data_IF_568898596876
#
_entry.id   IF_568898596876
#
_cell.length_a   1.000
_cell.length_b   1.000
_cell.length_c   1.000
_cell.angle_alpha   90.00
_cell.angle_beta   90.00
_cell.angle_gamma   90.00
#
_symmetry.space_group_name_H-M   'P 1'
#
loop_
_entity.id
_entity.type
_entity.pdbx_description
1 polymer ?
#
# COMPACT_ATOMS: atom_id res chain seq x y z
N UNK A 1 -39.88 -8.46 35.99
CA UNK A 1 -39.15 -7.35 36.58
C UNK A 1 -37.82 -7.39 37.10
N UNK A 2 -36.78 -6.96 35.96
CA UNK A 2 -35.52 -6.50 36.36
C UNK A 2 -34.67 -5.81 36.45
N UNK A 3 -34.17 -5.74 38.04
CA UNK A 3 -33.56 -4.30 38.81
C UNK A 3 -32.36 -4.06 37.92
N UNK A 4 -32.08 -2.70 38.73
CA UNK A 4 -31.27 -1.50 37.76
C UNK A 4 -29.47 -1.88 37.97
N UNK A 5 -29.00 -3.39 37.63
CA UNK A 5 -27.80 -3.39 36.63
C UNK A 5 -28.16 -2.00 35.51
N UNK A 6 -27.41 -1.02 36.00
CA UNK A 6 -27.48 0.23 34.64
C UNK A 6 -26.90 -0.29 34.12
N UNK A 7 -26.82 0.92 32.94
CA UNK A 7 -26.08 0.83 31.39
C UNK A 7 -24.54 0.87 31.77
N UNK A 8 -24.09 1.16 32.79
CA UNK A 8 -22.93 1.22 33.42
C UNK A 8 -22.28 -0.45 33.87
N UNK A 9 -23.03 -1.26 34.25
CA UNK A 9 -22.91 -2.98 34.49
C UNK A 9 -22.91 -3.39 32.78
N UNK A 10 -23.11 -3.27 31.87
CA UNK A 10 -23.27 -3.68 30.96
C UNK A 10 -21.42 -4.46 29.95
N UNK A 11 -21.47 -5.29 29.47
CA UNK A 11 -20.05 -5.52 29.47
C UNK A 11 -19.91 -5.85 28.07
N UNK A 12 -20.20 -4.35 27.13
CA UNK A 12 -20.30 -5.15 25.01
C UNK A 12 -18.99 -5.50 24.88
N UNK A 13 -19.23 -5.94 24.00
CA UNK A 13 -17.99 -6.42 23.13
C UNK A 13 -17.69 -6.34 21.64
N UNK A 14 -16.25 -5.94 21.51
CA UNK A 14 -16.59 -5.92 19.61
C UNK A 14 -17.15 -7.15 19.25
N UNK A 15 -17.59 -6.87 17.88
CA UNK A 15 -17.80 -8.37 16.73
C UNK A 15 -16.29 -9.02 16.61
N UNK A 16 -15.89 -10.38 16.76
CA UNK A 16 -14.60 -10.82 16.51
C UNK A 16 -14.13 -10.45 14.85
N UNK A 17 -13.09 -10.16 14.79
CA UNK A 17 -12.49 -10.26 13.95
C UNK A 17 -12.86 -8.06 13.25
N UNK A 18 -13.04 -7.85 14.45
CA UNK A 18 -12.66 -5.79 13.71
C UNK A 18 -11.33 -6.12 13.85
N UNK A 19 -11.26 -5.13 12.85
CA UNK A 19 -9.24 -4.78 12.77
C UNK A 19 -9.32 -3.22 13.48
N UNK A 20 -8.28 -2.59 14.28
CA UNK A 20 -7.64 -1.92 14.84
C UNK A 20 -6.66 -0.99 14.35
N UNK A 21 -6.23 -0.30 13.83
CA UNK A 21 -4.60 -0.08 13.38
C UNK A 21 -3.99 0.39 14.59
N UNK A 22 -2.39 0.50 14.61
CA UNK A 22 -1.73 1.69 14.96
C UNK A 22 -2.01 2.86 15.06
N UNK A 23 -1.47 4.28 16.04
CA UNK A 23 -1.82 5.08 15.58
C UNK A 23 -1.11 5.92 14.83
N UNK A 24 -1.56 6.51 13.69
CA UNK A 24 -1.20 7.21 12.46
C UNK A 24 -1.46 8.60 13.06
N UNK A 25 -0.43 9.51 11.87
CA UNK A 25 -0.21 10.90 12.26
C UNK A 25 -1.67 11.38 11.09
N UNK A 26 -2.32 11.81 11.16
CA UNK A 26 -3.12 12.92 9.72
C UNK A 26 -3.06 14.61 10.00
N UNK A 27 -2.95 15.06 9.06
CA UNK A 27 -2.54 16.48 9.79
C UNK A 27 -1.88 16.72 10.77
N UNK A 28 -2.54 17.48 11.76
CA UNK A 28 -2.32 17.97 12.88
C UNK A 28 -2.46 16.95 14.18
N UNK A 29 -3.27 16.14 14.23
CA UNK A 29 -4.27 15.00 14.98
C UNK A 29 -3.52 13.49 14.60
N UNK A 30 -3.33 12.68 15.88
CA UNK A 30 -3.55 11.12 15.90
C UNK A 30 -4.69 10.68 15.34
N UNK A 31 -4.66 9.85 14.92
CA UNK A 31 -5.59 9.01 14.38
C UNK A 31 -5.71 7.39 14.44
N UNK A 32 -6.68 6.82 14.69
CA UNK A 32 -6.67 5.16 14.44
C UNK A 32 -7.94 4.73 13.38
N UNK A 33 -7.72 3.74 12.90
CA UNK A 33 -8.36 3.49 12.02
C UNK A 33 -9.49 2.33 12.06
N UNK A 34 -10.15 1.69 12.02
CA UNK A 34 -11.05 0.56 12.36
C UNK A 34 -12.12 0.38 10.88
N UNK A 35 -11.56 -1.32 10.97
CA UNK A 35 -12.40 -1.53 9.72
C UNK A 35 -13.09 -2.78 10.08
N UNK A 36 -14.27 -2.99 9.65
CA UNK A 36 -15.08 -4.35 9.65
C UNK A 36 -14.48 -5.11 8.10
N UNK A 37 -13.94 -6.23 8.30
CA UNK A 37 -13.80 -6.96 7.31
C UNK A 37 -14.88 -7.76 6.35
N UNK A 38 -15.85 -7.64 6.87
CA UNK A 38 -17.29 -8.15 6.73
C UNK A 38 -17.96 -7.31 5.52
N UNK A 39 -17.95 -6.22 5.99
CA UNK A 39 -18.81 -4.39 5.09
C UNK A 39 -17.89 -4.38 4.13
N UNK A 40 -16.19 -4.75 4.64
CA UNK A 40 -15.28 -3.39 4.18
C UNK A 40 -15.01 -2.31 4.19
N UNK A 41 -16.43 -1.62 5.14
CA UNK A 41 -16.27 -0.46 5.89
C UNK A 41 -14.78 0.29 7.03
N UNK A 42 -14.63 1.02 6.65
CA UNK A 42 -13.48 2.00 7.19
C UNK A 42 -13.68 2.87 8.04
N UNK A 43 -13.65 3.08 9.23
CA UNK A 43 -13.81 4.53 9.80
C UNK A 43 -12.42 5.21 10.58
N UNK A 44 -11.98 6.33 10.60
CA UNK A 44 -10.97 7.25 11.53
C UNK A 44 -11.86 7.69 12.80
N UNK A 45 -11.15 6.86 14.09
CA UNK A 45 -11.64 7.62 15.07
C UNK A 45 -10.08 7.92 15.91
N UNK A 46 -10.49 9.21 16.39
CA UNK A 46 -9.46 9.46 17.63
C UNK A 46 -9.02 8.70 18.87
N UNK A 47 -8.24 9.72 19.27
CA UNK A 47 -7.25 8.64 20.62
C UNK A 47 -8.05 8.18 21.74
N UNK A 48 -9.30 9.10 22.09
CA UNK A 48 -10.76 9.19 22.89
C UNK A 48 -11.37 8.33 22.72
N UNK A 49 -12.04 8.03 21.22
CA UNK A 49 -12.08 7.20 20.83
C UNK A 49 -11.87 5.38 21.03
N UNK A 50 -10.72 5.57 20.39
CA UNK A 50 -10.10 4.35 20.25
C UNK A 50 -9.64 3.51 21.62
N UNK A 51 -9.60 4.39 22.58
CA UNK A 51 -9.23 3.98 24.28
C UNK A 51 -10.59 3.28 24.62
N UNK A 52 -11.77 4.24 24.17
CA UNK A 52 -13.07 2.77 25.03
C UNK A 52 -13.39 2.09 24.07
N UNK A 53 -12.96 1.94 22.65
CA UNK A 53 -12.71 1.12 21.27
C UNK A 53 -12.86 -0.53 21.47
N UNK A 54 -11.22 -0.14 21.95
CA UNK A 54 -9.93 -1.13 22.16
C UNK A 54 -10.23 -2.13 23.44
N UNK A 55 -11.15 -1.70 24.31
CA UNK A 55 -11.73 -2.18 25.68
C UNK A 55 -12.88 -2.63 25.99
N UNK A 56 -13.53 -2.49 24.49
CA UNK A 56 -14.68 -3.42 24.58
C UNK A 56 -14.66 -4.49 24.03
N UNK A 57 -14.17 -5.28 25.32
CA UNK A 57 -13.59 -7.09 24.82
C UNK A 57 -14.84 -7.82 25.31
N UNK A 58 -15.98 -7.66 25.98
CA UNK A 58 -16.61 -8.30 26.68
C UNK A 58 -16.67 -8.91 27.80
N UNK A 59 -15.63 -8.51 28.78
CA UNK A 59 -14.89 -8.82 30.11
C UNK A 59 -14.99 -7.66 31.14
N UNK A 60 -14.78 -6.67 30.99
CA UNK A 60 -14.76 -5.15 31.13
C UNK A 60 -16.26 -4.37 31.30
N UNK A 61 -16.79 -3.99 32.50
CA UNK A 61 -18.32 -3.24 32.51
C UNK A 61 -18.36 -1.63 32.30
N UNK A 62 -19.04 -1.23 31.01
CA UNK A 62 -18.83 0.24 31.20
C UNK A 62 -18.29 1.08 32.18
N UNK A 63 -18.81 0.72 33.30
CA UNK A 63 -18.38 1.56 34.46
C UNK A 63 -16.48 1.54 34.86
N UNK A 64 -15.82 0.29 34.75
CA UNK A 64 -14.62 -0.11 34.53
C UNK A 64 -13.95 0.85 33.75
N UNK A 65 -14.52 0.75 32.09
CA UNK A 65 -13.81 1.07 31.24
C UNK A 65 -13.95 2.91 31.41
N UNK A 66 -14.99 3.57 31.95
CA UNK A 66 -15.29 4.96 32.48
C UNK A 66 -14.38 5.12 33.44
N UNK A 67 -14.12 4.47 34.46
CA UNK A 67 -13.34 4.62 35.34
C UNK A 67 -11.60 5.37 34.86
N UNK A 68 -11.69 3.86 33.67
CA UNK A 68 -9.75 4.32 33.15
C UNK A 68 -9.80 5.26 32.12
N UNK A 69 -10.92 5.54 32.21
CA UNK A 69 -11.39 6.69 30.83
C UNK A 69 -11.01 8.08 31.32
N UNK A 70 -12.06 8.05 32.52
CA UNK A 70 -11.40 9.21 33.66
C UNK A 70 -10.43 9.30 34.28
N UNK A 71 -9.54 8.73 34.08
CA UNK A 71 -8.22 8.66 34.96
C UNK A 71 -7.24 9.01 33.75
N UNK A 72 -7.20 8.37 32.65
CA UNK A 72 -6.65 8.29 31.28
C UNK A 72 -6.81 9.68 30.58
N UNK A 73 -7.84 10.72 31.05
CA UNK A 73 -8.02 11.81 30.53
C UNK A 73 -8.46 13.08 31.33
N UNK A 74 -9.19 12.67 32.62
CA UNK A 74 -9.42 13.95 33.61
C UNK A 74 -10.67 13.98 33.21
N UNK A 75 -11.60 12.82 32.67
CA UNK A 75 -12.98 13.93 32.14
C UNK A 75 -14.04 11.82 32.30
N UNK A 76 -14.88 12.29 33.52
CA UNK A 76 -15.59 11.32 33.25
C UNK A 76 -16.93 11.05 31.95
N UNK A 77 -17.19 9.86 31.40
CA UNK A 77 -18.16 9.70 30.77
C UNK A 77 -19.57 9.07 31.57
N UNK A 78 -20.29 10.43 31.31
CA UNK A 78 -21.91 10.24 31.84
C UNK A 78 -22.71 9.47 30.44
N UNK A 79 -23.96 8.60 31.57
CA UNK A 79 -24.95 7.57 30.28
C UNK A 79 -25.23 7.86 29.17
N UNK A 80 -25.78 9.33 28.81
CA UNK A 80 -25.75 9.58 27.57
C UNK A 80 -24.96 9.15 26.57
N UNK A 81 -23.22 9.82 26.86
CA UNK A 81 -22.46 9.39 26.21
C UNK A 81 -22.32 8.02 25.99
N UNK A 82 -22.20 7.33 26.37
CA UNK A 82 -21.90 6.03 26.76
C UNK A 82 -23.34 5.14 25.24
N UNK A 83 -24.45 5.85 25.69
CA UNK A 83 -25.80 5.34 24.73
C UNK A 83 -25.37 5.89 23.82
N UNK A 84 -24.96 6.60 23.25
CA UNK A 84 -24.43 7.98 22.13
C UNK A 84 -23.11 7.01 21.48
N UNK A 85 -22.77 6.30 21.95
CA UNK A 85 -21.58 5.98 21.23
C UNK A 85 -21.67 4.31 20.77
N UNK A 86 -21.91 3.56 21.96
CA UNK A 86 -22.77 2.36 21.64
C UNK A 86 -24.33 1.98 20.47
N UNK A 87 -25.44 2.86 20.43
CA UNK A 87 -25.70 3.62 19.23
C UNK A 87 -24.82 3.49 17.96
N UNK A 88 -24.16 4.22 17.85
CA UNK A 88 -22.88 4.02 16.85
C UNK A 88 -22.43 2.89 16.07
N UNK A 89 -21.66 2.61 17.10
CA UNK A 89 -21.04 1.14 16.80
C UNK A 89 -22.24 0.08 16.59
N UNK A 90 -23.03 0.21 16.79
CA UNK A 90 -24.57 -0.92 16.58
C UNK A 90 -24.68 -0.32 15.64
N UNK A 91 -25.14 0.71 14.98
CA UNK A 91 -25.65 1.31 13.34
C UNK A 91 -24.57 0.96 12.32
N UNK A 92 -23.01 0.81 12.93
CA UNK A 92 -22.19 0.55 12.01
C UNK A 92 -22.14 -1.01 12.42
N UNK A 93 -22.34 -1.79 12.90
CA UNK A 93 -22.74 -3.00 13.39
C UNK A 93 -20.96 -3.49 13.81
N UNK A 94 -20.72 -2.68 14.87
CA UNK A 94 -19.54 -3.04 14.97
C UNK A 94 -18.93 -3.72 16.53
N UNK A 95 -20.51 -3.62 17.17
CA UNK A 95 -20.78 -4.73 18.77
C UNK A 95 -21.05 -6.09 18.27
N UNK A 96 -20.70 -7.05 19.02
CA UNK A 96 -21.18 -8.42 19.25
C UNK A 96 -22.76 -7.80 19.48
N UNK A 97 -23.35 -9.27 19.60
CA UNK A 97 -24.73 -9.42 20.03
C UNK A 97 -26.26 -8.28 19.42
N UNK A 98 -25.54 -7.74 18.40
CA UNK A 98 -26.72 -7.37 17.42
C UNK A 98 -27.42 -8.01 16.85
N UNK A 99 -28.48 -7.34 16.21
CA UNK A 99 -29.10 -8.77 14.89
C UNK A 99 -28.40 -9.03 14.43
N UNK A 100 -28.02 -10.43 14.87
CA UNK A 100 -26.88 -11.65 14.10
C UNK A 100 -26.88 -11.43 12.91
N UNK A 101 -25.25 -11.76 12.71
CA UNK A 101 -24.26 -11.94 11.53
C UNK A 101 -25.61 -12.82 10.55
N UNK A 102 -26.13 -12.18 9.37
CA UNK A 102 -26.41 -13.31 8.15
C UNK A 102 -25.18 -14.40 8.55
N UNK A 103 -25.53 -15.56 8.52
CA UNK A 103 -24.70 -16.57 8.30
C UNK A 103 -24.13 -16.17 6.71
N UNK A 104 -22.62 -16.09 6.74
CA UNK A 104 -21.50 -14.88 6.26
C UNK A 104 -22.53 -15.22 4.45
N UNK A 105 -23.05 -14.32 3.78
CA UNK A 105 -23.97 -14.76 3.18
C UNK A 105 -23.18 -14.79 1.66
N UNK A 106 -23.72 -16.13 1.31
CA UNK A 106 -22.73 -16.69 -0.23
C UNK A 106 -22.52 -14.94 -0.68
N UNK A 107 -21.06 -15.04 -0.48
CA UNK A 107 -20.47 -13.51 -0.83
C UNK A 107 -21.36 -13.03 -1.64
N UNK A 108 -21.67 -11.73 -1.25
CA UNK A 108 -22.81 -10.88 -1.70
C UNK A 108 -22.42 -10.91 -3.33
N UNK A 109 -23.57 -10.91 -4.33
CA UNK A 109 -23.24 -11.24 -5.43
C UNK A 109 -22.44 -10.75 -6.16
N UNK A 110 -20.94 -11.13 -6.89
CA UNK A 110 -20.27 -10.28 -8.10
C UNK A 110 -20.86 -9.21 -7.74
N UNK A 111 -20.17 -7.79 -7.60
CA UNK A 111 -20.05 -6.59 -8.19
C UNK A 111 -20.00 -7.34 -9.32
N UNK A 112 -21.01 -6.46 -10.23
CA UNK A 112 -21.25 -6.77 -11.80
C UNK A 112 -19.51 -7.08 -12.71
N UNK A 113 -19.68 -7.98 -13.29
CA UNK A 113 -17.70 -8.15 -13.69
C UNK A 113 -17.06 -7.19 -14.51
N UNK A 114 -17.64 -6.42 -14.99
CA UNK A 114 -17.84 -5.36 -15.66
C UNK A 114 -18.31 -3.83 -15.13
N UNK A 115 -17.76 -3.11 -14.86
CA UNK A 115 -17.83 -1.52 -14.71
C UNK A 115 -17.69 -0.38 -15.78
N UNK A 116 -18.47 0.40 -16.39
CA UNK A 116 -17.75 1.13 -16.79
C UNK A 116 -18.12 1.14 -18.69
N UNK A 117 -16.98 2.57 -19.16
CA UNK A 117 -17.81 2.53 -20.67
C UNK A 117 -16.20 1.97 -21.40
N UNK A 118 -16.71 1.69 -22.79
CA UNK A 118 -15.67 1.30 -23.79
C UNK A 118 -14.28 1.98 -23.33
N UNK A 119 -13.89 3.56 -23.00
CA UNK A 119 -12.70 3.79 -22.88
C UNK A 119 -12.30 3.94 -21.08
N UNK A 120 -13.06 3.73 -19.96
CA UNK A 120 -12.50 3.33 -18.81
C UNK A 120 -13.86 2.73 -17.93
N UNK A 121 -13.02 1.64 -17.67
CA UNK A 121 -13.87 0.05 -16.91
C UNK A 121 -12.92 -0.45 -15.97
N UNK A 122 -13.39 -1.19 -15.18
CA UNK A 122 -12.90 -2.31 -14.54
C UNK A 122 -13.56 -3.51 -14.59
N UNK A 123 -13.04 -4.57 -15.25
CA UNK A 123 -13.06 -5.93 -15.26
C UNK A 123 -12.77 -6.68 -14.11
N UNK A 124 -12.98 -7.58 -13.26
CA UNK A 124 -12.88 -7.98 -12.15
C UNK A 124 -12.16 -9.70 -12.78
N UNK A 125 -10.78 -9.79 -12.88
CA UNK A 125 -10.41 -10.92 -13.45
C UNK A 125 -10.66 -12.48 -12.76
N UNK A 126 -10.84 -12.59 -10.90
CA UNK A 126 -10.72 -13.16 -10.48
C UNK A 126 -12.10 -13.70 -9.89
N UNK A 127 -13.34 -14.79 -9.42
CA UNK A 127 -14.18 -14.74 -8.79
C UNK A 127 -14.28 -15.03 -6.92
N UNK A 128 -13.23 -15.07 -6.78
CA UNK A 128 -12.36 -15.55 -5.02
C UNK A 128 -11.16 -15.10 -5.52
N UNK A 129 -10.68 -13.85 -4.84
CA UNK A 129 -9.24 -12.94 -4.96
C UNK A 129 -8.53 -14.02 -4.01
N UNK A 130 -9.17 -14.37 -2.73
CA UNK A 130 -8.48 -14.39 -1.48
C UNK A 130 -8.30 -16.31 -1.59
N UNK A 131 -9.17 -16.72 -2.23
CA UNK A 131 -8.99 -18.31 -2.91
C UNK A 131 -7.81 -18.33 -3.08
N UNK A 132 -8.10 -17.90 -4.82
CA UNK A 132 -6.55 -17.94 -5.61
C UNK A 132 -5.32 -17.28 -5.04
N UNK A 133 -4.99 -16.41 -4.01
CA UNK A 133 -4.06 -15.74 -3.50
C UNK A 133 -3.66 -16.90 -2.90
N UNK A 134 -4.65 -17.44 -1.67
CA UNK A 134 -4.22 -18.40 -1.04
C UNK A 134 -3.43 -19.87 -1.61
N UNK A 135 -4.14 -20.26 -2.75
CA UNK A 135 -3.57 -21.65 -3.29
C UNK A 135 -2.20 -21.44 -3.99
N UNK A 136 -2.05 -19.66 -4.44
CA UNK A 136 -0.69 -19.53 -5.23
C UNK A 136 0.47 -19.78 -3.75
N UNK A 137 0.10 -18.77 -2.39
CA UNK A 137 0.75 -18.57 -1.45
C UNK A 137 1.20 -19.79 -1.29
N UNK A 138 0.17 -20.93 -1.36
CA UNK A 138 0.84 -22.46 -0.91
C UNK A 138 2.43 -23.00 -1.96
N UNK A 139 1.65 -22.39 -2.77
CA UNK A 139 2.82 -22.77 -4.28
C UNK A 139 3.94 -22.51 -3.49
N UNK A 140 4.28 -21.08 -3.45
CA UNK A 140 5.32 -20.18 -3.17
C UNK A 140 5.62 -20.34 -1.71
N UNK A 141 5.44 -20.89 -0.49
CA UNK A 141 5.32 -21.10 0.83
C UNK A 141 6.95 -21.23 0.49
N UNK A 142 7.31 -22.00 0.06
CA UNK A 142 8.85 -22.06 0.14
C UNK A 142 10.12 -21.36 -0.01
N UNK A 143 9.61 -20.48 -1.34
CA UNK A 143 10.40 -19.55 -2.13
C UNK A 143 10.41 -18.42 -1.30
N UNK A 144 9.43 -17.74 -0.07
CA UNK A 144 8.65 -16.75 1.16
C UNK A 144 9.62 -17.21 1.75
N UNK A 145 10.66 -18.48 2.18
CA UNK A 145 11.18 -18.29 3.25
C UNK A 145 12.26 -17.11 3.28
N UNK A 146 12.50 -16.53 4.51
CA UNK A 146 12.92 -15.38 4.64
C UNK A 146 14.62 -15.51 3.99
N UNK A 147 15.30 -16.70 4.17
CA UNK A 147 16.85 -16.67 3.63
C UNK A 147 16.77 -17.08 2.33
N UNK A 148 15.71 -17.85 1.64
CA UNK A 148 15.59 -17.72 0.14
C UNK A 148 14.83 -16.00 -0.43
N UNK A 149 14.32 -15.39 0.03
CA UNK A 149 14.02 -14.32 0.13
C UNK A 149 15.24 -13.35 0.10
N UNK A 150 16.13 -13.51 1.33
CA UNK A 150 17.31 -12.52 1.32
C UNK A 150 18.28 -13.04 0.44
N UNK A 151 18.55 -14.59 -0.51
CA UNK A 151 19.36 -14.75 -1.55
C UNK A 151 18.99 -14.25 -2.45
N UNK A 152 17.78 -14.43 -2.81
CA UNK A 152 16.82 -13.34 -3.58
C UNK A 152 17.05 -12.45 -3.90
N UNK A 153 16.92 -11.65 -3.22
CA UNK A 153 16.91 -9.87 -3.14
C UNK A 153 18.62 -9.93 -2.97
N UNK A 154 19.69 -10.29 -3.02
CA UNK A 154 21.17 -10.43 -3.00
C UNK A 154 21.28 -10.79 -4.77
N UNK A 155 20.88 -11.83 -5.20
CA UNK A 155 21.11 -11.81 -6.75
C UNK A 155 20.77 -10.96 -7.38
N UNK A 156 18.97 -10.26 -7.08
CA UNK A 156 18.22 -9.13 -7.75
C UNK A 156 19.80 -7.30 -7.41
N UNK A 157 19.91 -7.33 -6.19
CA UNK A 157 20.89 -6.27 -6.39
C UNK A 157 22.43 -6.00 -7.07
N UNK A 158 22.90 -7.54 -7.29
CA UNK A 158 23.98 -7.80 -8.04
C UNK A 158 23.90 -7.60 -9.58
N UNK A 159 22.34 -8.03 -10.25
CA UNK A 159 21.97 -7.85 -11.29
C UNK A 159 21.99 -5.79 -12.01
N UNK A 160 21.43 -5.56 -10.28
CA UNK A 160 21.59 -4.28 -9.87
C UNK A 160 22.71 -3.11 -10.43
N UNK A 161 23.68 -4.14 -10.24
CA UNK A 161 24.87 -3.27 -10.04
C UNK A 161 25.75 -3.27 -11.43
N UNK A 162 25.34 -4.97 -12.23
CA UNK A 162 26.23 -5.07 -13.23
C UNK A 162 25.20 -3.72 -14.32
N UNK A 163 23.90 -3.91 -14.41
CA UNK A 163 23.44 -3.21 -14.85
C UNK A 163 23.69 -1.82 -15.12
N UNK A 164 24.18 -0.98 -13.65
CA UNK A 164 24.86 0.16 -13.51
C UNK A 164 26.10 0.78 -13.98
N UNK A 165 26.89 -0.22 -14.11
CA UNK A 165 27.76 -0.85 -14.53
C UNK A 165 28.15 -0.56 -16.15
N UNK A 166 27.19 -0.70 -16.85
CA UNK A 166 26.50 -1.04 -18.06
C UNK A 166 25.80 -0.28 -18.36
N UNK A 167 25.17 0.82 -17.71
CA UNK A 167 24.16 1.80 -17.85
C UNK A 167 24.45 2.22 -19.35
N UNK A 168 25.50 3.19 -19.61
CA UNK A 168 26.00 3.56 -21.05
C UNK A 168 25.40 2.73 -21.92
N UNK A 169 25.83 1.64 -21.95
CA UNK A 169 25.43 0.45 -23.08
C UNK A 169 24.17 0.17 -23.23
N UNK A 170 23.39 0.10 -22.16
CA UNK A 170 22.11 -0.04 -22.07
C UNK A 170 21.47 1.09 -23.01
N UNK A 171 21.68 2.27 -22.14
CA UNK A 171 20.76 3.64 -22.62
C UNK A 171 21.01 3.63 -24.33
N UNK A 172 22.03 3.50 -24.54
CA UNK A 172 21.88 3.35 -26.55
C UNK A 172 21.39 1.96 -26.93
N UNK A 173 21.21 1.10 -26.53
CA UNK A 173 20.25 -0.25 -26.58
C UNK A 173 18.43 0.30 -26.43
N UNK A 174 18.30 1.50 -25.23
CA UNK A 174 17.17 1.78 -25.21
C UNK A 174 16.61 2.76 -26.59
N UNK A 175 17.46 3.64 -26.42
CA UNK A 175 17.80 4.99 -27.55
C UNK A 175 17.18 3.99 -29.35
N UNK A 176 17.85 2.93 -29.48
CA UNK A 176 17.38 2.27 -30.39
C UNK A 176 16.47 1.57 -30.66
N UNK A 177 15.54 0.98 -29.33
CA UNK A 177 14.36 0.54 -29.08
C UNK A 177 13.24 1.80 -28.96
N UNK A 178 13.35 2.70 -28.65
CA UNK A 178 13.01 3.63 -29.21
C UNK A 178 12.55 4.14 -31.01
N UNK A 179 13.52 3.45 -31.52
CA UNK A 179 13.38 4.08 -32.51
C UNK A 179 12.54 2.51 -33.52
N UNK A 180 12.15 1.55 -32.79
CA UNK A 180 11.55 0.07 -33.38
C UNK A 180 10.81 -0.34 -32.99
N UNK A 181 9.30 0.07 -33.73
CA UNK A 181 8.57 -0.58 -33.08
C UNK A 181 7.41 -1.79 -32.77
N UNK A 182 8.45 -2.81 -33.62
CA UNK A 182 7.76 -4.18 -33.19
C UNK A 182 8.98 -4.83 -31.76
N UNK A 183 10.15 -4.53 -31.47
CA UNK A 183 10.70 -5.03 -30.22
C UNK A 183 10.16 -3.96 -29.28
N UNK A 184 9.85 -2.66 -29.87
CA UNK A 184 8.97 -1.57 -28.62
C UNK A 184 7.90 -2.15 -28.03
N UNK A 185 6.87 -2.97 -28.57
CA UNK A 185 5.52 -3.46 -28.40
C UNK A 185 5.92 -4.86 -27.37
N UNK A 186 7.29 -5.58 -28.25
CA UNK A 186 7.35 -6.62 -27.31
C UNK A 186 7.85 -6.46 -25.65
N UNK A 187 8.89 -5.56 -25.70
CA UNK A 187 9.31 -4.73 -24.33
C UNK A 187 7.93 -4.32 -23.78
N UNK A 188 7.46 -3.50 -24.24
CA UNK A 188 6.01 -3.13 -23.39
C UNK A 188 5.07 -4.22 -22.92
N UNK A 189 4.91 -4.88 -23.68
CA UNK A 189 4.10 -5.94 -23.60
C UNK A 189 4.84 -7.09 -22.37
N UNK A 190 6.07 -7.19 -22.47
CA UNK A 190 6.82 -7.70 -20.81
C UNK A 190 6.45 -7.08 -19.47
N UNK A 191 6.93 -5.17 -19.75
CA UNK A 191 6.93 -4.68 -18.79
C UNK A 191 5.20 -4.66 -18.39
N UNK A 192 4.24 -4.64 -19.11
CA UNK A 192 3.11 -4.47 -18.59
C UNK A 192 2.85 -5.99 -17.72
N UNK A 193 3.28 -7.32 -18.19
CA UNK A 193 3.19 -8.50 -17.45
C UNK A 193 3.60 -8.35 -15.79
N UNK A 194 5.24 -7.35 -15.88
CA UNK A 194 5.67 -7.74 -14.62
C UNK A 194 5.13 -6.64 -13.97
N UNK A 195 4.27 -5.51 -14.26
CA UNK A 195 3.33 -4.88 -13.85
C UNK A 195 2.10 -5.61 -12.73
N UNK A 196 1.52 -6.60 -13.91
CA UNK A 196 0.73 -7.40 -13.21
C UNK A 196 1.25 -9.00 -12.21
N UNK A 197 2.46 -8.63 -12.66
CA UNK A 197 3.55 -10.06 -11.27
C UNK A 197 3.33 -9.01 -9.59
N UNK A 198 3.45 -7.46 -10.00
CA UNK A 198 3.54 -6.69 -9.16
C UNK A 198 2.68 -6.38 -8.10
N UNK A 199 1.39 -6.55 -8.63
CA UNK A 199 0.18 -6.43 -8.09
C UNK A 199 -0.01 -7.59 -7.42
N UNK A 200 0.23 -8.79 -8.03
CA UNK A 200 0.31 -10.13 -7.18
C UNK A 200 0.65 -10.35 -6.34
N UNK A 201 1.84 -10.15 -6.44
CA UNK A 201 2.82 -9.65 -5.53
C UNK A 201 2.35 -9.44 -3.91
N UNK A 202 2.02 -8.20 -4.07
CA UNK A 202 1.59 -7.37 -3.03
C UNK A 202 0.12 -8.39 -2.17
N UNK A 203 -0.19 -9.16 -3.06
CA UNK A 203 -1.90 -9.84 -2.69
C UNK A 203 -0.76 -11.11 -1.78
N UNK A 204 0.00 -12.17 -2.55
CA UNK A 204 0.76 -13.03 -1.88
C UNK A 204 1.60 -12.61 -0.87
N UNK A 205 1.92 -11.53 -0.83
CA UNK A 205 3.02 -10.81 0.66
C UNK A 205 1.59 -10.95 1.52
N UNK A 206 0.87 -10.11 1.19
CA UNK A 206 -0.20 -9.31 2.13
C UNK A 206 -0.66 -10.99 3.39
N UNK A 207 -0.94 -12.05 1.77
CA UNK A 207 -1.28 -13.41 2.73
C UNK A 207 -0.43 -14.05 3.85
N UNK A 208 0.96 -13.73 3.04
CA UNK A 208 1.70 -14.67 4.07
C UNK A 208 2.16 -14.05 5.23
N UNK A 209 1.85 -12.50 5.14
CA UNK A 209 1.78 -11.47 6.69
C UNK A 209 0.20 -11.92 7.33
N UNK A 210 -0.34 -12.38 7.34
CA UNK A 210 -2.09 -13.33 7.44
C UNK A 210 -2.75 -11.94 7.53
N UNK A 211 -2.67 -11.08 6.35
CA UNK A 211 -3.88 -10.38 5.43
C UNK A 211 -4.80 -10.69 4.78
N UNK A 212 -5.78 -10.51 4.41
CA UNK A 212 -6.88 -11.00 3.45
C UNK A 212 -6.96 -9.80 1.94
N UNK A 213 -7.23 -10.60 1.20
CA UNK A 213 -7.13 -9.96 -0.68
C UNK A 213 -8.35 -9.91 -0.55
N UNK A 214 -9.24 -8.10 -0.79
CA UNK A 214 -10.40 -8.39 -1.31
C UNK A 214 -10.57 -8.67 -2.50
N UNK A 215 -9.83 -8.02 -3.30
CA UNK A 215 -10.58 -7.68 -5.32
C UNK A 215 -8.88 -7.96 -5.99
N UNK A 216 -9.14 -8.63 -6.92
CA UNK A 216 -7.98 -8.81 -8.44
C UNK A 216 -8.45 -8.67 -8.89
N UNK A 217 -8.31 -7.59 -10.30
CA UNK A 217 -8.63 -7.08 -11.36
C UNK A 217 -8.12 -6.64 -12.16
N UNK A 218 -8.67 -5.78 -13.36
CA UNK A 218 -8.14 -5.44 -14.21
C UNK A 218 -8.93 -3.92 -14.44
N UNK A 219 -8.29 -2.87 -14.15
CA UNK A 219 -8.64 -1.47 -14.93
C UNK A 219 -8.10 -0.88 -15.73
N UNK A 220 -8.95 -0.52 -17.13
CA UNK A 220 -8.43 0.15 -18.12
C UNK A 220 -8.84 1.74 -18.04
N UNK A 221 -7.93 2.25 -18.67
CA UNK A 221 -8.36 3.71 -19.55
C UNK A 221 -7.32 3.59 -20.66
N UNK A 222 -8.38 3.48 -21.41
CA UNK A 222 -7.84 3.22 -22.86
C UNK A 222 -6.76 4.51 -23.31
N UNK A 223 -5.50 4.47 -23.46
CA UNK A 223 -4.61 2.65 -24.26
C UNK A 223 -4.07 2.00 -23.05
N UNK A 224 -4.73 2.55 -21.96
CA UNK A 224 -3.62 1.43 -20.95
C UNK A 224 -4.54 0.85 -20.06
N UNK A 225 -4.17 -0.40 -19.80
CA UNK A 225 -4.95 -1.60 -18.88
C UNK A 225 -3.76 -1.66 -17.53
N UNK A 226 -4.32 -1.43 -16.70
CA UNK A 226 -3.18 -1.90 -15.12
C UNK A 226 -4.12 -2.78 -14.18
N UNK A 227 -3.24 -3.87 -14.31
CA UNK A 227 -3.65 -4.86 -12.66
C UNK A 227 -4.21 -4.42 -11.61
N UNK A 228 -4.97 -4.80 -10.80
CA UNK A 228 -5.06 -4.14 -9.32
C UNK A 228 -5.20 -4.91 -8.32
N UNK A 229 -4.42 -5.35 -7.25
CA UNK A 229 -4.86 -5.66 -5.86
C UNK A 229 -5.20 -5.19 -5.15
N UNK A 230 -6.61 -5.40 -4.37
CA UNK A 230 -6.61 -4.58 -3.37
C UNK A 230 -6.27 -5.18 -2.04
N UNK A 231 -5.25 -4.86 -0.94
CA UNK A 231 -4.95 -5.48 -0.01
C UNK A 231 -5.87 -4.99 0.89
N UNK A 232 -6.54 -5.75 1.46
CA UNK A 232 -7.37 -4.88 2.18
C UNK A 232 -6.87 -4.59 3.41
N UNK A 233 -6.37 -5.64 4.10
CA UNK A 233 -5.47 -5.26 5.60
C UNK A 233 -4.26 -5.06 6.04
N UNK A 234 -3.60 -4.87 5.20
CA UNK A 234 -2.03 -4.20 5.54
C UNK A 234 -1.71 -3.43 6.41
N UNK A 235 -2.93 -2.34 6.53
CA UNK A 235 -2.90 -0.99 7.01
C UNK A 235 -3.02 -1.00 9.04
N UNK A 236 -3.48 -2.53 8.68
CA UNK A 236 -4.22 -3.32 10.50
C UNK A 236 -3.16 -4.04 10.92
N UNK A 237 -1.96 -4.42 10.12
CA UNK A 237 -1.02 -4.93 10.64
C UNK A 237 -0.19 -4.68 11.40
N UNK A 238 -0.26 -5.19 13.08
CA UNK A 238 0.63 -4.55 14.35
C UNK A 238 1.97 -4.32 14.48
N UNK A 239 2.68 -5.01 13.20
CA UNK A 239 4.22 -4.99 13.15
C UNK A 239 4.49 -3.96 12.04
N UNK A 240 5.73 -2.97 12.02
CA UNK A 240 5.81 -1.98 11.16
C UNK A 240 6.47 -3.06 9.99
N UNK A 241 7.66 -3.57 9.95
CA UNK A 241 8.39 -5.11 8.97
C UNK A 241 7.75 -5.79 8.24
N UNK A 242 6.21 -6.38 8.68
CA UNK A 242 5.50 -6.54 7.87
C UNK A 242 4.72 -5.57 6.82
N UNK A 243 4.23 -4.87 7.27
CA UNK A 243 4.03 -3.36 6.31
C UNK A 243 4.74 -3.13 5.35
N UNK A 244 5.88 -2.86 5.80
CA UNK A 244 6.76 -2.40 4.72
C UNK A 244 7.08 -3.54 3.68
N UNK A 245 7.90 -5.30 4.06
CA UNK A 245 7.21 -5.94 3.35
C UNK A 245 6.52 -6.23 2.37
N UNK A 246 5.70 -6.22 2.73
CA UNK A 246 4.00 -6.25 1.65
C UNK A 246 4.00 -5.15 0.59
N UNK A 247 4.78 -3.79 0.63
CA UNK A 247 4.45 -3.12 0.00
C UNK A 247 5.83 -2.60 -0.75
N UNK A 248 7.20 -3.18 -0.45
CA UNK A 248 8.16 -3.88 -1.08
C UNK A 248 8.08 -5.21 -1.97
N UNK A 249 7.14 -5.51 -1.70
CA UNK A 249 6.35 -6.65 -2.91
C UNK A 249 6.73 -6.62 -3.79
N UNK A 250 5.80 -5.97 -4.61
CA UNK A 250 5.82 -5.74 -5.68
C UNK A 250 7.04 -5.14 -6.73
N UNK A 251 7.82 -4.06 -6.21
CA UNK A 251 8.76 -3.86 -6.45
C UNK A 251 9.61 -4.80 -6.30
N UNK A 252 9.99 -5.37 -5.64
CA UNK A 252 10.91 -7.02 -5.56
C UNK A 252 10.52 -7.80 -6.48
N UNK A 253 8.89 -8.18 -6.69
CA UNK A 253 8.57 -8.52 -7.96
C UNK A 253 8.89 -8.78 -9.24
N UNK A 254 9.14 -7.13 -9.39
CA UNK A 254 9.42 -6.51 -10.59
C UNK A 254 11.01 -7.26 -10.86
N UNK A 255 12.00 -6.77 -10.18
CA UNK A 255 13.39 -7.09 -10.10
C UNK A 255 13.51 -8.79 -10.48
N UNK A 256 12.84 -9.54 -9.53
CA UNK A 256 12.77 -11.17 -9.74
C UNK A 256 12.23 -11.08 -11.28
N UNK A 257 10.85 -11.04 -11.62
CA UNK A 257 10.87 -11.05 -13.51
C UNK A 257 11.82 -10.98 -14.16
N UNK A 258 12.83 -9.74 -13.73
CA UNK A 258 14.27 -9.83 -14.94
C UNK A 258 15.28 -10.32 -15.01
N UNK A 259 15.39 -11.01 -13.93
CA UNK A 259 16.18 -12.63 -13.54
C UNK A 259 16.67 -13.21 -14.95
N UNK A 260 15.31 -14.19 -15.53
CA UNK A 260 15.52 -14.71 -16.48
C UNK A 260 16.31 -13.98 -17.36
N UNK A 261 15.82 -12.83 -17.93
CA UNK A 261 16.41 -12.27 -18.82
C UNK A 261 17.94 -11.98 -18.61
N UNK A 262 18.11 -11.12 -17.33
CA UNK A 262 19.27 -10.86 -17.27
C UNK A 262 20.02 -12.07 -17.60
N UNK A 263 20.28 -13.21 -17.10
CA UNK A 263 20.63 -14.32 -17.03
C UNK A 263 20.67 -14.58 -18.77
N UNK A 264 19.44 -14.62 -19.64
CA UNK A 264 19.73 -14.50 -21.16
C UNK A 264 20.87 -13.94 -22.04
N UNK A 265 20.84 -12.28 -21.20
CA UNK A 265 21.50 -11.53 -21.85
C UNK A 265 23.00 -11.55 -21.67
N UNK A 266 23.81 -11.54 -20.26
CA UNK A 266 24.36 -12.23 -19.85
C UNK A 266 25.36 -13.52 -20.65
N UNK A 267 24.52 -14.55 -21.20
CA UNK A 267 25.05 -15.42 -21.81
C UNK A 267 25.12 -14.99 -23.25
N UNK A 268 24.82 -14.31 -23.59
CA UNK A 268 24.77 -13.60 -25.37
C UNK A 268 25.98 -13.34 -25.45
N UNK A 269 25.95 -13.56 -27.13
CA UNK A 269 27.75 -13.21 -27.25
C UNK A 269 27.43 -11.58 -28.11
N UNK A 270 28.26 -10.59 -28.05
CA UNK A 270 27.84 -9.43 -28.23
C UNK A 270 27.64 -9.27 -29.76
N UNK A 271 27.72 -9.80 -30.35
CA UNK A 271 27.95 -9.35 -31.53
C UNK A 271 26.38 -9.95 -32.25
N UNK A 272 24.88 -10.59 -31.07
CA UNK A 272 23.87 -11.00 -31.15
C UNK A 272 22.63 -9.77 -31.16
N UNK A 273 21.81 -9.62 -32.21
CA UNK A 273 21.00 -8.43 -32.00
C UNK A 273 19.98 -8.52 -31.06
N UNK A 274 19.40 -9.37 -30.46
CA UNK A 274 18.86 -9.97 -28.96
C UNK A 274 19.07 -8.97 -27.79
N UNK A 275 20.49 -8.90 -27.99
CA UNK A 275 21.06 -8.70 -26.52
C UNK A 275 20.91 -7.22 -26.56
N UNK A 276 20.49 -6.43 -27.49
CA UNK A 276 20.00 -4.75 -27.74
C UNK A 276 18.40 -4.69 -27.06
N UNK A 277 17.71 -6.06 -27.40
CA UNK A 277 16.33 -5.91 -26.84
C UNK A 277 16.03 -6.28 -25.46
N UNK A 278 16.76 -7.04 -25.01
CA UNK A 278 17.31 -7.83 -23.66
C UNK A 278 17.97 -6.54 -22.62
N UNK A 279 18.60 -6.18 -23.06
CA UNK A 279 19.62 -4.66 -22.56
C UNK A 279 18.24 -3.76 -22.31
N UNK A 280 17.69 -3.33 -23.56
CA UNK A 280 16.48 -2.25 -23.20
C UNK A 280 15.41 -2.38 -22.20
N UNK A 281 14.98 -3.63 -22.27
CA UNK A 281 14.18 -4.45 -21.20
C UNK A 281 14.70 -4.50 -19.96
N UNK A 282 16.24 -4.87 -19.59
CA UNK A 282 16.60 -4.60 -18.18
C UNK A 282 16.58 -3.55 -18.00
N UNK A 283 16.85 -2.51 -18.48
CA UNK A 283 17.01 -0.75 -18.40
C UNK A 283 15.43 -0.66 -17.75
N UNK A 284 14.60 -0.89 -18.51
CA UNK A 284 13.34 -0.10 -18.36
C UNK A 284 12.94 -0.72 -17.30
N UNK A 285 12.55 -2.08 -17.44
CA UNK A 285 12.12 -2.78 -16.08
C UNK A 285 12.81 -2.60 -14.91
N UNK A 286 14.79 -2.31 -14.50
CA UNK A 286 14.79 -1.95 -13.13
C UNK A 286 14.55 -0.57 -13.23
N UNK A 287 14.28 0.47 -14.02
CA UNK A 287 13.66 1.51 -14.15
C UNK A 287 12.53 1.90 -13.57
N UNK A 288 11.48 1.26 -13.79
CA UNK A 288 10.14 0.52 -13.19
C UNK A 288 10.33 0.39 -12.10
N UNK A 289 11.29 -0.83 -11.46
CA UNK A 289 10.98 -1.80 -10.01
C UNK A 289 11.44 -0.34 -9.16
N UNK A 290 12.72 0.23 -9.42
CA UNK A 290 13.17 1.42 -8.64
C UNK A 290 12.42 2.66 -8.54
N UNK A 291 12.07 2.91 -10.11
CA UNK A 291 11.19 4.03 -9.49
C UNK A 291 10.05 4.13 -8.56
N UNK A 292 9.60 2.72 -8.27
CA UNK A 292 8.27 2.63 -7.46
C UNK A 292 8.81 2.28 -6.55
N UNK A 293 9.59 2.78 -6.03
CA UNK A 293 10.25 2.04 -4.48
C UNK A 293 10.77 4.47 -4.26
N UNK A 294 10.15 4.87 -5.06
CA UNK A 294 10.31 6.56 -4.64
C UNK A 294 9.58 6.98 -3.39
N UNK A 295 9.82 7.53 -3.05
CA UNK A 295 8.81 8.24 -1.83
C UNK A 295 7.89 9.29 -2.50
N UNK A 296 7.33 9.18 -3.60
CA UNK A 296 5.96 9.48 -4.26
C UNK A 296 5.22 9.29 -4.73
N UNK A 297 3.90 9.92 -4.46
CA UNK A 297 2.47 8.98 -4.91
C UNK A 297 2.30 9.14 -6.11
N UNK A 298 1.91 7.70 -6.49
CA UNK A 298 1.21 7.13 -6.43
C UNK A 298 2.17 5.48 -5.71
N UNK A 299 3.27 5.86 -5.38
CA UNK A 299 3.58 4.79 -5.34
C UNK A 299 4.76 4.02 -4.45
N UNK A 300 4.85 2.62 -4.70
CA UNK A 300 5.19 1.50 -3.71
C UNK A 300 5.91 2.14 -2.23
N UNK A 301 6.84 2.84 -2.59
CA UNK A 301 8.12 3.84 -1.80
C UNK A 301 7.49 4.64 -1.18
N UNK A 302 5.89 5.44 -1.69
CA UNK A 302 5.55 6.58 -0.45
C UNK A 302 4.69 5.54 0.74
N UNK A 303 3.77 4.80 -0.19
CA UNK A 303 3.38 4.08 1.03
C UNK A 303 4.29 3.19 1.88
N UNK A 304 5.41 2.59 1.72
CA UNK A 304 6.75 2.34 2.91
C UNK A 304 6.71 3.33 3.73
N UNK A 305 7.08 4.55 2.91
CA UNK A 305 7.22 5.90 4.07
C UNK A 305 6.28 5.86 4.55
N UNK A 306 5.22 6.31 4.30
CA UNK A 306 3.73 6.08 5.11
C UNK A 306 3.62 5.34 6.53
N UNK A 307 4.29 3.55 6.10
CA UNK A 307 4.17 3.03 7.15
C UNK A 307 5.50 3.24 8.03
N UNK A 308 6.61 3.34 7.70
CA UNK A 308 7.56 3.96 8.56
C UNK A 308 7.43 4.65 9.45
N UNK A 309 6.92 6.53 8.55
CA UNK A 309 6.66 7.16 9.62
C UNK A 309 5.24 7.00 10.13
N UNK A 310 4.66 6.18 10.46
CA UNK A 310 3.04 6.25 10.89
C UNK A 310 2.13 7.75 10.53
N UNK A 311 2.22 7.76 9.37
CA UNK A 311 1.46 8.87 8.57
C UNK A 311 0.17 8.32 7.88
N UNK A 312 -0.57 8.57 7.85
CA UNK A 312 -1.80 8.50 6.75
C UNK A 312 -1.85 10.14 5.64
N UNK A 313 -2.03 9.85 4.62
CA UNK A 313 -2.31 10.69 3.53
C UNK A 313 -0.90 11.70 3.59
N UNK A 314 0.17 11.40 3.22
CA UNK A 314 1.57 12.05 4.13
C UNK A 314 1.55 12.98 2.91
N UNK A 315 1.37 12.80 1.62
CA UNK A 315 2.21 14.10 0.88
C UNK A 315 0.56 15.12 0.42
N UNK A 316 -0.76 14.68 0.52
CA UNK A 316 -1.69 16.06 0.84
C UNK A 316 -1.63 16.55 2.32
N UNK A 317 -1.27 15.91 3.40
CA UNK A 317 -0.77 16.37 4.51
C UNK A 317 -0.16 17.60 4.45
N UNK A 318 1.35 16.89 3.84
CA UNK A 318 2.54 17.82 3.51
C UNK A 318 2.45 19.16 2.44
N UNK A 319 1.51 19.11 1.51
CA UNK A 319 1.13 20.03 1.13
C UNK A 319 -0.07 21.29 2.03
N UNK A 320 -1.25 20.28 2.50
CA UNK A 320 -2.14 21.38 2.97
C UNK A 320 -0.93 22.29 4.64
N UNK A 321 -0.31 21.31 5.16
CA UNK A 321 0.67 22.12 6.14
C UNK A 321 1.73 23.19 5.66
N UNK A 322 2.42 23.12 4.40
CA UNK A 322 3.27 23.94 3.85
C UNK A 322 2.53 25.31 3.13
N UNK A 323 1.33 25.05 2.56
CA UNK A 323 0.30 26.29 2.36
C UNK A 323 -0.15 26.80 3.72
N UNK A 324 -0.01 25.90 4.09
CA UNK A 324 -1.26 26.48 5.85
C UNK A 324 -0.04 27.64 6.55
N UNK A 325 1.32 27.13 6.36
CA UNK A 325 2.24 27.36 6.43
C UNK A 325 2.76 29.41 5.86
N UNK A 326 2.73 28.85 4.93
CA UNK A 326 2.78 30.17 3.85
C UNK A 326 1.46 31.15 4.03
N UNK A 327 0.79 31.02 4.61
CA UNK A 327 -0.56 32.11 4.73
C UNK A 327 -0.47 32.39 6.12
N UNK A 328 -0.30 31.37 6.95
CA UNK A 328 -0.73 31.69 8.75
C UNK A 328 0.51 31.26 9.41
N UNK A 329 1.69 31.68 9.65
CA UNK A 329 2.78 31.13 10.22
C UNK A 329 2.38 30.35 11.84
N UNK A 330 1.46 31.46 12.55
CA UNK A 330 0.94 30.78 14.13
C UNK A 330 0.17 30.08 13.73
N UNK A 331 -0.57 29.51 13.00
CA UNK A 331 -1.86 28.43 13.05
C UNK A 331 -0.77 27.27 12.54
N UNK A 332 -0.02 27.85 11.40
CA UNK A 332 1.14 26.26 11.22
C UNK A 332 1.86 25.75 12.30
N UNK A 333 2.58 26.86 13.48
CA UNK A 333 2.84 26.42 14.57
C UNK A 333 2.03 25.76 15.65
N UNK A 334 0.82 25.50 15.75
CA UNK A 334 0.39 24.92 16.66
C UNK A 334 0.34 23.10 16.42
N UNK A 335 0.66 23.06 14.68
CA UNK A 335 0.45 21.78 14.78
C UNK A 335 1.85 21.18 15.54
N UNK A 336 1.92 19.47 15.92
CA UNK A 336 2.74 18.71 16.92
C UNK A 336 3.95 19.12 16.16
N UNK A 337 5.37 18.88 16.82
CA UNK A 337 6.81 19.14 16.64
C UNK A 337 7.04 17.80 15.58
N UNK A 338 6.44 16.55 15.86
CA UNK A 338 6.99 15.85 14.90
C UNK A 338 5.85 15.74 13.75
N UNK A 339 4.89 16.56 13.40
CA UNK A 339 4.19 16.50 12.28
C UNK A 339 4.98 17.52 11.61
N UNK A 340 5.56 18.69 12.12
CA UNK A 340 5.50 20.41 11.45
C UNK A 340 7.24 19.74 10.51
N UNK A 341 8.38 18.79 11.33
CA UNK A 341 9.08 18.55 11.34
C UNK A 341 9.61 17.48 9.41
N UNK A 342 8.16 16.12 9.90
CA UNK A 342 7.83 15.45 9.13
C UNK A 342 7.63 16.00 7.49
N UNK A 343 6.89 17.20 7.70
CA UNK A 343 5.93 17.48 6.45
C UNK A 343 6.92 18.65 5.55
N UNK A 344 7.51 19.27 6.49
CA UNK A 344 8.38 20.25 6.07
C UNK A 344 9.63 18.90 5.63
N UNK A 345 10.64 18.18 6.21
CA UNK A 345 11.43 17.71 5.46
C UNK A 345 10.81 16.63 4.36
N UNK A 346 9.30 15.90 4.29
CA UNK A 346 8.83 15.20 3.05
C UNK A 346 8.22 16.24 1.46
N UNK A 347 7.88 17.36 2.07
CA UNK A 347 8.08 18.28 0.98
C UNK A 347 9.18 18.69 0.75
N UNK A 348 10.02 19.46 1.25
CA UNK A 348 11.46 19.51 0.87
C UNK A 348 12.03 18.64 -0.40
N UNK A 349 11.88 17.28 0.71
CA UNK A 349 12.97 16.32 -0.07
C UNK A 349 12.28 16.12 -1.02
N UNK A 350 11.04 15.83 -1.24
CA UNK A 350 9.91 15.39 -2.83
C UNK A 350 10.53 16.35 -3.85
N UNK A 351 10.48 18.03 -3.33
CA UNK A 351 10.68 18.77 -4.24
C UNK A 351 12.56 18.93 -5.10
N UNK A 352 13.15 18.30 -4.02
CA UNK A 352 14.49 18.48 -4.87
C UNK A 352 14.58 16.71 -5.21
N UNK A 353 13.85 15.75 -4.62
CA UNK A 353 13.83 14.63 -5.28
C UNK A 353 13.14 15.05 -7.38
N UNK A 354 12.37 15.58 -7.21
CA UNK A 354 11.67 15.63 -8.48
C UNK A 354 12.77 17.10 -9.47
N UNK A 355 13.35 17.26 -9.00
CA UNK A 355 14.11 18.41 -9.71
C UNK A 355 15.17 17.38 -10.18
N UNK A 356 16.07 16.76 -8.68
CA UNK A 356 17.23 16.04 -9.39
C UNK A 356 16.30 14.84 -10.46
N UNK A 357 15.60 13.95 -10.66
CA UNK A 357 14.78 13.10 -11.70
C UNK A 357 14.87 14.03 -12.80
N UNK A 358 14.02 15.22 -13.05
CA UNK A 358 13.99 16.18 -13.83
C UNK A 358 15.44 16.05 -14.81
N UNK A 359 16.64 17.00 -14.30
CA UNK A 359 17.80 17.21 -14.17
C UNK A 359 18.53 15.88 -14.72
N UNK A 360 18.27 14.66 -14.20
CA UNK A 360 19.04 13.20 -14.55
C UNK A 360 18.22 13.51 -15.59
N UNK A 361 16.60 13.09 -16.53
CA UNK A 361 16.52 12.84 -17.39
C UNK A 361 16.72 13.38 -18.77
N UNK A 362 16.61 15.11 -18.63
CA UNK A 362 17.26 15.95 -19.58
C UNK A 362 18.60 15.94 -19.43
N UNK A 363 19.35 15.41 -18.85
CA UNK A 363 21.22 14.95 -19.35
C UNK A 363 20.81 13.53 -19.88
N UNK A 364 20.30 12.33 -19.14
CA UNK A 364 20.72 11.10 -19.95
C UNK A 364 19.68 12.16 -21.61
N UNK A 365 18.75 12.53 -21.69
CA UNK A 365 18.50 12.70 -23.02
C UNK A 365 19.99 13.80 -23.90
N UNK A 366 19.69 14.77 -23.57
CA UNK A 366 21.53 15.37 -23.49
C UNK A 366 22.22 14.55 -24.52
N UNK A 367 22.94 13.77 -23.34
CA UNK A 367 23.91 12.56 -23.55
C UNK A 367 23.49 11.70 -25.20
N UNK A 368 22.33 11.19 -25.20
CA UNK A 368 22.04 10.41 -26.20
C UNK A 368 21.55 10.90 -27.62
N UNK A 369 21.28 12.24 -27.19
CA UNK A 369 21.28 13.11 -28.90
C UNK A 369 22.84 13.58 -28.84
N UNK A 370 23.42 14.07 -28.30
CA UNK A 370 25.03 14.72 -28.21
C UNK A 370 25.90 13.25 -28.72
N UNK A 371 25.68 12.23 -28.23
CA UNK A 371 25.89 10.76 -28.65
C UNK A 371 26.10 10.26 -29.92
N UNK A 372 24.55 10.45 -30.92
CA UNK A 372 24.62 9.92 -32.04
C UNK A 372 25.24 11.32 -32.92
N UNK A 373 25.93 10.31 -33.65
CA UNK A 373 26.98 11.05 -34.63
C UNK A 373 26.46 11.75 -35.97
#
# INVERSE_FOLDING_TARGET
MSGPAGLLGHRPALRPGILLSPPLLDGPAVVHLVKDPVSGASFEIGPKEYFLVSRLDGSRSLAEIGAAYGEAFGRRLGEGNWQQLLALLGSRRLLAGGPGPQEPGPPGPPGPPRSGTLLRGTLRLVADADATTARLHRFLRPALHPVVLGALLLVCLAMEGVLAASAGGLLRDLWWLLSRPVPLLAVATLLWFSTALHEFAHGVAARHVGGTVGEIGLRWRLPVAIMYCTVDNYRYLGRRRRQLAVAAAGAFANLLFLLPFFGWWAALPEADPTGRVLGALLLLGSAQALVNLLPLPPLDGYTMLGHALRVTRLAPASSAYLRLRMRDRTAAAAYPARARRLYMAYGAGSAVLVLLLAAGAAGAIWYAVAATP
#
